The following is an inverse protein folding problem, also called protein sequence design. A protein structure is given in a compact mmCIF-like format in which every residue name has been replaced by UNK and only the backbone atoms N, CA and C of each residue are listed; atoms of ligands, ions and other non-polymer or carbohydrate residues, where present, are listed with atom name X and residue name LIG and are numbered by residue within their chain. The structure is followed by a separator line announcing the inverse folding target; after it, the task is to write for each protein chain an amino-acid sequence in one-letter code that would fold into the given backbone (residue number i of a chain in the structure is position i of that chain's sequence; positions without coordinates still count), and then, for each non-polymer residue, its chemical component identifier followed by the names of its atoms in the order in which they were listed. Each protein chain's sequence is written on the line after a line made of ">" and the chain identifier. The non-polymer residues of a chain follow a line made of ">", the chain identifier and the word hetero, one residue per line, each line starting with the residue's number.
data_IF_553305670145
#
_entry.id   IF_553305670145
#
_cell.length_a   1.000
_cell.length_b   1.000
_cell.length_c   1.000
_cell.angle_alpha   90.00
_cell.angle_beta   90.00
_cell.angle_gamma   90.00
#
_symmetry.space_group_name_H-M   'P 1'
#
loop_
_entity.id
_entity.type
_entity.pdbx_description
1 polymer ?
#
# COMPACT_ATOMS: atom_id res chain seq x y z
N UNK A 1 39.77 -31.42 19.39
CA UNK A 1 40.88 -30.87 18.34
C UNK A 1 40.66 -31.89 17.07
N UNK A 2 40.53 -30.96 15.84
CA UNK A 2 40.35 -30.15 15.03
C UNK A 2 39.19 -30.24 13.71
N UNK A 3 38.27 -29.15 13.61
CA UNK A 3 38.26 -28.60 12.14
C UNK A 3 37.96 -29.94 11.10
N UNK A 4 36.54 -29.31 10.83
CA UNK A 4 36.19 -28.48 9.74
C UNK A 4 35.91 -28.77 8.16
N UNK A 5 35.26 -28.76 7.40
CA UNK A 5 34.50 -27.62 6.59
C UNK A 5 32.74 -27.70 6.37
N UNK A 6 31.86 -27.53 7.31
CA UNK A 6 30.68 -27.54 6.62
C UNK A 6 30.85 -26.19 5.53
N UNK A 7 30.60 -25.96 4.26
CA UNK A 7 30.37 -25.26 3.41
C UNK A 7 28.89 -24.67 3.14
N UNK A 8 28.86 -23.84 3.67
CA UNK A 8 27.45 -22.46 3.72
C UNK A 8 27.28 -22.56 1.88
N UNK A 9 26.65 -23.20 1.53
CA UNK A 9 26.11 -22.74 0.02
C UNK A 9 24.81 -21.82 0.78
N UNK A 10 25.60 -20.33 0.50
CA UNK A 10 24.46 -19.27 0.44
C UNK A 10 23.30 -19.08 -0.97
N UNK A 11 22.08 -19.32 -0.64
CA UNK A 11 21.80 -19.18 -2.44
C UNK A 11 21.42 -17.67 -2.65
N UNK A 12 22.57 -16.90 -3.47
CA UNK A 12 22.81 -15.86 -3.96
C UNK A 12 20.99 -15.23 -4.12
N UNK A 13 20.58 -14.97 -3.30
CA UNK A 13 18.83 -13.90 -3.85
C UNK A 13 19.36 -12.88 -4.63
N UNK A 14 18.92 -13.57 -6.01
CA UNK A 14 19.22 -12.91 -7.26
C UNK A 14 17.71 -12.00 -6.80
N UNK A 15 17.84 -10.75 -6.56
CA UNK A 15 16.61 -9.54 -6.43
C UNK A 15 16.72 -9.25 -8.05
N UNK A 16 15.80 -9.90 -8.66
CA UNK A 16 14.93 -9.36 -9.97
C UNK A 16 14.12 -8.45 -9.91
N UNK A 17 15.12 -7.42 -9.95
CA UNK A 17 14.93 -5.82 -10.39
C UNK A 17 14.34 -6.31 -11.84
N UNK A 18 13.03 -5.83 -12.17
CA UNK A 18 12.28 -5.54 -13.46
C UNK A 18 12.99 -5.26 -14.04
N UNK A 19 14.15 -6.00 -14.65
CA UNK A 19 14.66 -5.17 -15.95
C UNK A 19 13.25 -5.09 -17.35
N UNK A 20 13.17 -4.27 -17.26
CA UNK A 20 12.25 -3.01 -18.72
C UNK A 20 13.54 -4.05 -19.55
N UNK A 21 13.78 -4.73 -20.15
CA UNK A 21 14.39 -5.59 -21.26
C UNK A 21 14.23 -4.98 -22.17
N UNK A 22 13.44 -3.39 -22.62
CA UNK A 22 13.24 -2.98 -23.77
C UNK A 22 13.02 -1.54 -23.49
N UNK A 23 13.68 -0.82 -22.25
CA UNK A 23 14.11 0.51 -21.95
C UNK A 23 15.19 1.18 -23.00
N UNK A 24 14.94 1.40 -24.43
CA UNK A 24 15.92 1.61 -24.67
C UNK A 24 16.53 2.90 -24.07
N UNK A 25 17.51 3.57 -24.35
CA UNK A 25 18.12 4.94 -24.07
C UNK A 25 17.09 6.11 -25.14
N UNK A 26 15.83 6.50 -25.13
CA UNK A 26 15.50 7.28 -25.83
C UNK A 26 15.51 8.86 -25.88
N UNK A 27 16.17 9.11 -25.00
CA UNK A 27 16.39 10.34 -24.04
C UNK A 27 15.16 11.07 -23.22
N UNK A 28 14.02 10.45 -23.41
CA UNK A 28 12.56 10.71 -22.09
C UNK A 28 12.29 9.24 -21.46
N UNK A 29 11.63 9.47 -20.31
CA UNK A 29 11.38 8.67 -19.14
C UNK A 29 9.54 8.72 -19.19
N UNK A 30 8.98 7.66 -18.74
CA UNK A 30 7.91 8.08 -17.77
C UNK A 30 8.46 7.15 -16.54
N UNK A 31 8.53 7.45 -15.37
CA UNK A 31 8.09 6.85 -14.22
C UNK A 31 6.76 7.35 -13.47
N UNK A 32 6.77 5.88 -12.83
CA UNK A 32 5.32 5.86 -12.20
C UNK A 32 5.16 5.61 -10.40
N UNK A 33 4.79 6.24 -9.91
CA UNK A 33 4.79 6.21 -8.20
C UNK A 33 3.05 5.88 -7.94
N UNK A 34 3.13 5.08 -6.34
CA UNK A 34 1.63 5.30 -5.90
C UNK A 34 2.08 5.69 -4.52
N UNK A 35 1.33 6.57 -4.33
CA UNK A 35 1.35 7.61 -2.75
C UNK A 35 0.18 7.21 -2.40
N UNK A 36 0.25 5.97 -0.78
CA UNK A 36 -0.34 5.28 -0.32
C UNK A 36 -1.28 5.80 0.62
N UNK A 37 -2.59 6.37 0.71
CA UNK A 37 -3.30 7.21 1.25
C UNK A 37 -4.04 6.35 2.49
N UNK A 38 -3.33 5.31 2.45
CA UNK A 38 -3.97 3.94 3.68
C UNK A 38 -3.57 4.25 5.10
N UNK A 39 -3.30 5.87 5.46
CA UNK A 39 -3.42 5.71 6.88
C UNK A 39 -3.76 6.70 7.51
N UNK A 40 -3.98 6.71 8.81
CA UNK A 40 -4.23 7.82 9.85
C UNK A 40 -2.95 8.40 10.11
N UNK A 41 -3.29 9.76 10.49
CA UNK A 41 -2.32 10.72 11.08
C UNK A 41 -2.83 11.34 12.34
N UNK A 42 -1.53 10.99 13.66
CA UNK A 42 -2.80 11.45 14.56
C UNK A 42 -1.73 11.97 15.24
N UNK A 43 -2.13 13.30 16.53
CA UNK A 43 -1.21 13.92 17.08
C UNK A 43 -1.79 14.29 18.78
N UNK A 44 -1.28 14.07 19.66
CA UNK A 44 -1.87 14.57 20.81
C UNK A 44 -0.99 14.19 22.11
N UNK A 45 -1.50 13.81 23.46
CA UNK A 45 -0.98 13.31 24.18
C UNK A 45 -1.06 12.35 24.98
N UNK A 46 -0.36 11.10 25.58
CA UNK A 46 -0.68 10.30 27.03
C UNK A 46 -0.80 11.07 28.35
N UNK A 47 -2.09 11.16 28.81
CA UNK A 47 -1.81 11.47 30.68
C UNK A 47 -1.87 12.84 30.66
N UNK A 48 -2.09 13.69 29.66
CA UNK A 48 -1.86 15.38 29.80
C UNK A 48 -0.35 15.77 29.61
N UNK A 49 0.52 14.84 29.61
CA UNK A 49 1.59 15.34 30.32
C UNK A 49 2.56 14.72 28.87
N UNK A 50 2.53 13.49 27.97
CA UNK A 50 3.58 12.67 27.47
C UNK A 50 3.36 13.43 25.53
N UNK A 51 3.34 14.23 24.88
CA UNK A 51 3.14 14.45 23.43
C UNK A 51 3.24 13.31 22.72
N UNK A 52 2.65 13.14 22.03
CA UNK A 52 2.83 11.70 20.95
C UNK A 52 2.49 12.31 19.65
N UNK A 53 3.03 11.69 18.47
CA UNK A 53 2.81 12.03 17.07
C UNK A 53 2.66 9.90 16.59
N UNK A 54 1.34 9.64 16.08
CA UNK A 54 1.04 8.22 15.60
C UNK A 54 0.93 8.28 14.23
N UNK A 55 1.76 7.09 13.48
CA UNK A 55 0.86 6.89 12.19
C UNK A 55 0.42 5.21 11.78
N UNK A 56 -0.61 5.09 12.00
CA UNK A 56 -1.32 3.74 11.73
C UNK A 56 -1.37 3.86 9.78
N UNK A 57 -1.49 2.35 9.41
CA UNK A 57 -1.86 2.07 7.94
C UNK A 57 -2.71 0.85 8.05
N UNK A 58 -3.99 1.07 7.47
CA UNK A 58 -4.76 -0.22 7.18
C UNK A 58 -4.71 -1.06 6.47
N UNK A 59 -3.76 -1.89 6.90
CA UNK A 59 -3.48 -2.81 6.34
C UNK A 59 -4.29 -4.08 5.76
N UNK A 60 -4.63 -4.66 4.60
CA UNK A 60 -5.82 -5.51 4.06
C UNK A 60 -5.38 -6.77 4.79
N UNK A 61 -4.43 -7.29 5.90
CA UNK A 61 -4.57 -8.65 6.53
C UNK A 61 -5.70 -9.16 7.00
N UNK A 62 -5.93 -9.93 7.77
CA UNK A 62 -7.33 -11.14 8.25
C UNK A 62 -7.51 -10.17 9.27
N UNK A 63 -8.66 -9.63 9.79
CA UNK A 63 -9.37 -8.88 11.00
C UNK A 63 -9.57 -10.07 12.26
N UNK A 64 -9.64 -9.60 12.90
CA UNK A 64 -9.85 -10.37 14.28
C UNK A 64 -11.35 -10.96 14.16
N UNK A 65 -11.33 -12.01 14.55
CA UNK A 65 -12.01 -13.33 13.82
C UNK A 65 -12.51 -13.85 12.92
N UNK A 66 -11.16 -13.35 11.76
CA UNK A 66 -10.88 -14.46 10.37
C UNK A 66 -10.01 -15.35 10.63
N UNK A 67 -10.46 -16.13 11.29
CA UNK A 67 -9.75 -17.49 11.51
C UNK A 67 -9.45 -18.10 10.61
N UNK A 68 -9.83 -18.46 9.27
CA UNK A 68 -9.84 -18.73 8.23
C UNK A 68 -8.86 -18.30 6.76
N UNK A 69 -8.73 -16.93 7.05
CA UNK A 69 -7.31 -16.24 6.75
C UNK A 69 -6.30 -16.40 7.44
N UNK A 70 -6.37 -16.51 8.97
CA UNK A 70 -5.11 -15.98 9.72
C UNK A 70 -3.85 -16.82 9.42
N UNK A 71 -3.83 -18.49 9.01
CA UNK A 71 -2.90 -19.48 8.53
C UNK A 71 -1.64 -18.55 7.72
N UNK A 72 -2.15 -18.07 7.22
CA UNK A 72 -1.17 -17.16 5.81
C UNK A 72 -0.64 -16.17 6.21
N UNK A 73 -1.10 -15.30 7.13
CA UNK A 73 -0.60 -14.08 7.83
C UNK A 73 -0.67 -13.53 9.15
N UNK A 74 0.04 -12.87 9.65
CA UNK A 74 0.54 -12.25 10.73
C UNK A 74 -0.37 -11.25 11.61
N UNK A 75 -1.37 -11.25 11.91
CA UNK A 75 -2.49 -10.44 12.50
C UNK A 75 -2.36 -9.50 12.49
N UNK A 76 -2.37 -8.38 12.28
CA UNK A 76 -2.22 -6.79 12.37
C UNK A 76 -2.98 -6.31 11.12
N UNK A 77 -4.34 -5.79 11.20
CA UNK A 77 -5.11 -4.92 10.51
C UNK A 77 -5.05 -3.67 10.44
N UNK A 78 -4.12 -3.45 11.30
CA UNK A 78 -3.77 -1.76 12.05
C UNK A 78 -2.20 -1.98 12.38
N UNK A 79 -1.35 -1.58 11.32
CA UNK A 79 0.12 -1.60 11.98
C UNK A 79 0.60 -0.14 11.77
N UNK A 80 1.52 0.30 12.53
CA UNK A 80 2.38 1.35 12.29
C UNK A 80 3.67 1.68 13.49
N UNK A 81 3.55 3.18 13.66
CA UNK A 81 3.95 3.67 14.47
C UNK A 81 3.72 4.93 15.80
N UNK A 82 4.21 5.25 16.56
CA UNK A 82 4.12 6.50 16.83
C UNK A 82 5.78 6.88 18.10
N UNK A 83 5.77 8.10 18.39
CA UNK A 83 7.38 8.49 18.61
C UNK A 83 6.34 9.73 19.66
N UNK A 84 7.46 10.18 21.13
CA UNK A 84 7.80 11.25 21.96
C UNK A 84 7.94 12.08 21.44
N UNK A 85 7.24 13.10 21.10
CA UNK A 85 7.67 14.34 20.37
C UNK A 85 9.02 14.74 20.39
N UNK A 86 9.53 15.04 22.06
CA UNK A 86 11.03 15.10 22.49
C UNK A 86 12.06 14.32 22.71
N UNK A 87 11.94 13.24 22.51
CA UNK A 87 12.88 11.85 21.75
C UNK A 87 12.89 11.98 20.32
N UNK A 88 11.61 11.80 19.84
CA UNK A 88 11.52 11.60 17.79
C UNK A 88 11.88 10.22 17.70
N UNK A 89 12.05 9.32 18.53
CA UNK A 89 12.52 8.22 18.02
C UNK A 89 10.93 7.35 18.08
N UNK A 90 10.88 6.58 16.68
CA UNK A 90 9.83 5.86 16.67
C UNK A 90 9.67 4.08 16.90
N UNK A 91 8.24 4.31 17.93
CA UNK A 91 8.22 2.99 18.57
C UNK A 91 7.26 2.09 17.76
N UNK A 92 7.37 1.01 17.20
CA UNK A 92 6.33 0.21 16.41
C UNK A 92 5.62 0.22 17.23
N UNK A 93 4.13 -0.21 16.47
CA UNK A 93 3.07 0.02 16.97
C UNK A 93 2.39 -1.44 15.59
N UNK A 94 1.58 -2.78 16.60
CA UNK A 94 0.94 -3.29 15.54
C UNK A 94 -0.33 -3.69 16.36
N UNK A 95 -1.56 -3.73 15.84
CA UNK A 95 -2.82 -3.49 16.11
C UNK A 95 -4.25 -4.33 15.16
N UNK A 96 -5.11 -4.33 15.82
CA UNK A 96 -6.22 -5.28 15.78
C UNK A 96 -7.45 -4.56 15.66
N UNK A 97 -8.30 -4.47 14.62
CA UNK A 97 -9.47 -4.14 15.12
C UNK A 97 -10.62 -5.20 14.71
N UNK A 98 -11.60 -5.67 15.72
CA UNK A 98 -12.80 -6.65 15.91
C UNK A 98 -13.81 -6.29 14.55
N UNK A 99 -14.67 -7.56 14.52
CA UNK A 99 -16.04 -7.20 14.07
C UNK A 99 -17.20 -7.74 14.75
N UNK A 100 -17.27 -8.51 15.49
CA UNK A 100 -18.02 -8.95 16.72
C UNK A 100 -18.35 -8.36 18.16
N UNK A 101 -18.02 -7.12 18.13
CA UNK A 101 -18.75 -6.23 19.56
C UNK A 101 -17.72 -4.96 19.32
N UNK A 102 -18.50 -3.76 18.72
CA UNK A 102 -18.57 -2.61 18.99
C UNK A 102 -17.39 -1.91 18.53
N UNK A 103 -16.40 -2.73 17.28
CA UNK A 103 -15.14 -1.59 16.35
C UNK A 103 -13.77 -1.45 17.50
N UNK A 104 -14.17 -2.41 18.58
CA UNK A 104 -12.73 -2.24 20.06
C UNK A 104 -11.69 -2.10 18.69
N UNK A 105 -10.52 -1.11 19.22
CA UNK A 105 -9.30 -1.26 18.51
C UNK A 105 -8.36 -1.27 19.52
N UNK A 106 -7.35 -2.55 19.39
CA UNK A 106 -5.97 -2.54 20.28
C UNK A 106 -4.85 -2.20 19.14
N UNK A 107 -4.31 -1.44 19.98
CA UNK A 107 -2.89 -1.36 19.15
C UNK A 107 -1.43 -1.52 20.33
N UNK A 108 -0.48 -2.30 20.12
CA UNK A 108 0.89 -3.04 20.93
C UNK A 108 1.88 -1.98 20.63
N UNK A 109 2.20 -2.17 21.68
CA UNK A 109 4.11 -1.89 21.01
C UNK A 109 4.65 -3.47 21.65
N UNK A 110 5.16 -4.18 20.45
CA UNK A 110 5.42 -5.27 20.87
C UNK A 110 6.82 -5.40 21.50
N UNK A 111 6.99 -6.66 22.38
CA UNK A 111 8.40 -6.49 22.82
C UNK A 111 9.76 -6.60 22.19
N UNK A 112 9.49 -7.57 20.82
CA UNK A 112 10.10 -8.05 19.26
C UNK A 112 9.28 -8.19 18.56
N UNK A 113 10.46 -7.46 17.30
CA UNK A 113 9.67 -7.64 16.02
C UNK A 113 8.91 -9.24 15.11
N UNK A 114 9.09 -10.59 15.86
CA UNK A 114 8.07 -11.85 16.42
C UNK A 114 7.28 -11.67 16.78
N UNK A 115 7.06 -10.49 17.92
CA UNK A 115 5.87 -10.70 18.28
C UNK A 115 4.30 -10.34 17.44
N UNK A 116 3.50 -11.21 17.68
CA UNK A 116 2.25 -11.52 16.81
C UNK A 116 0.89 -11.39 17.73
N UNK A 117 -0.27 -11.02 16.89
CA UNK A 117 -1.88 -10.57 17.57
C UNK A 117 -2.12 -11.90 17.46
N UNK A 118 -2.57 -12.57 17.86
CA UNK A 118 -3.52 -14.07 17.96
C UNK A 118 -4.81 -13.79 17.22
N UNK A 119 -4.74 -14.30 16.62
CA UNK A 119 -6.26 -14.34 15.64
C UNK A 119 -7.77 -14.02 16.23
N UNK A 120 -7.36 -15.41 16.75
CA UNK A 120 -8.82 -16.30 17.99
C UNK A 120 -8.84 -14.96 18.88
N UNK A 121 -8.24 -14.46 19.82
CA UNK A 121 -8.40 -13.72 20.98
C UNK A 121 -8.15 -12.68 20.91
N UNK A 122 -7.80 -11.57 19.71
CA UNK A 122 -7.18 -10.60 19.09
C UNK A 122 -5.98 -10.13 20.38
N UNK A 123 -5.19 -10.79 20.96
CA UNK A 123 -4.52 -10.58 21.86
C UNK A 123 -3.00 -10.69 21.39
N UNK A 124 -2.50 -9.74 22.01
CA UNK A 124 -0.80 -9.66 21.57
C UNK A 124 -0.60 -10.18 23.01
N UNK A 125 0.43 -11.20 23.29
CA UNK A 125 0.93 -12.03 24.15
C UNK A 125 2.51 -11.03 25.18
N UNK A 126 2.98 -10.98 24.44
CA UNK A 126 4.32 -10.12 24.49
C UNK A 126 4.07 -8.93 24.03
N UNK A 127 3.85 -7.76 24.78
CA UNK A 127 3.73 -6.53 24.46
C UNK A 127 4.69 -5.89 25.81
N UNK A 128 5.09 -4.38 25.29
CA UNK A 128 5.69 -3.36 26.42
C UNK A 128 4.47 -2.26 26.96
N UNK A 129 3.88 -2.06 25.61
CA UNK A 129 2.93 -1.03 26.19
C UNK A 129 1.38 -1.43 25.39
N UNK A 130 0.07 -1.33 25.80
CA UNK A 130 -1.05 -1.08 24.93
C UNK A 130 -1.98 0.40 25.02
N UNK A 131 -2.51 0.29 23.67
CA UNK A 131 -3.30 1.31 23.54
C UNK A 131 -4.87 0.60 22.91
N UNK A 132 -5.90 0.93 23.34
CA UNK A 132 -7.39 0.61 23.70
C UNK A 132 -8.20 1.63 23.59
N UNK A 133 -8.72 0.98 22.43
CA UNK A 133 -10.21 1.84 22.32
C UNK A 133 -11.57 0.72 22.55
N UNK A 134 -12.33 0.35 24.02
CA UNK A 134 -12.98 -0.64 23.68
C UNK A 134 -14.78 -0.83 22.93
N UNK A 135 -15.24 0.81 22.87
CA UNK A 135 -16.16 0.73 22.48
C UNK A 135 -16.56 1.20 20.93
N UNK A 136 -15.25 1.91 20.68
CA UNK A 136 -15.94 2.28 18.61
C UNK A 136 -13.89 2.06 18.04
N UNK A 137 -14.18 2.53 16.87
CA UNK A 137 -13.28 2.73 15.89
C UNK A 137 -12.71 4.44 16.08
N UNK A 138 -12.41 4.49 16.99
CA UNK A 138 -12.32 6.20 17.36
C UNK A 138 -11.23 6.39 18.13
N UNK A 139 -9.89 6.90 17.29
CA UNK A 139 -8.26 6.81 18.32
C UNK A 139 -8.26 7.83 18.94
N UNK A 140 -9.80 9.10 18.92
CA UNK A 140 -9.70 10.17 19.62
C UNK A 140 -9.92 9.81 21.25
N UNK A 141 -10.72 8.74 21.55
CA UNK A 141 -10.61 8.29 22.82
C UNK A 141 -9.85 6.81 23.72
N UNK A 142 -8.78 6.63 22.69
CA UNK A 142 -7.83 5.46 22.92
C UNK A 142 -7.48 5.72 24.62
N UNK A 143 -7.47 4.66 25.33
CA UNK A 143 -6.63 4.38 25.95
C UNK A 143 -5.31 3.79 26.64
N UNK A 144 -4.29 3.95 27.71
CA UNK A 144 -3.25 3.35 27.72
C UNK A 144 -2.53 3.03 28.75
N UNK A 145 -1.63 2.01 28.82
CA UNK A 145 -1.17 1.26 29.76
C UNK A 145 0.40 0.11 29.22
N UNK A 146 1.45 0.59 30.67
CA UNK A 146 2.24 -0.69 30.06
C UNK A 146 1.71 -1.93 30.59
N UNK A 147 2.25 -3.10 30.45
CA UNK A 147 2.27 -4.36 30.60
C UNK A 147 2.74 -4.16 32.31
N UNK A 148 1.66 -4.91 32.64
CA UNK A 148 1.73 -4.88 34.31
C UNK A 148 0.68 -3.97 35.23
N UNK A 149 0.39 -2.74 34.44
CA UNK A 149 -0.16 -1.43 34.90
C UNK A 149 -1.60 -2.13 34.92
N UNK A 150 -1.98 -1.62 36.51
CA UNK A 150 -3.47 -1.65 37.17
C UNK A 150 -4.21 -0.73 35.85
N UNK A 151 -4.08 0.42 35.97
CA UNK A 151 -4.85 1.73 35.56
C UNK A 151 -4.20 2.42 34.09
N UNK A 152 -5.71 2.43 33.56
CA UNK A 152 -5.57 2.98 32.10
C UNK A 152 -5.23 4.21 32.36
N UNK A 153 -4.56 5.30 31.35
CA UNK A 153 -4.34 6.57 31.34
C UNK A 153 -5.07 7.21 29.89
N UNK A 154 -5.71 8.31 29.78
CA UNK A 154 -5.96 8.48 29.03
C UNK A 154 -5.21 9.13 28.11
N UNK A 155 -5.56 8.36 26.69
CA UNK A 155 -4.72 9.40 25.62
C UNK A 155 -5.59 10.29 24.74
N UNK A 156 -5.04 11.76 24.44
CA UNK A 156 -6.23 12.35 23.49
C UNK A 156 -5.53 12.68 22.20
N UNK A 157 -6.37 12.85 21.03
CA UNK A 157 -5.30 12.61 19.95
C UNK A 157 -6.50 13.17 18.84
N UNK A 158 -5.83 14.23 18.78
CA UNK A 158 -6.70 14.65 17.25
C UNK A 158 -6.11 14.08 15.68
N UNK A 159 -7.40 13.93 14.92
CA UNK A 159 -7.03 13.30 13.57
C UNK A 159 -6.30 14.39 12.34
N UNK A 160 -5.34 14.71 12.50
CA UNK A 160 -4.56 15.34 11.68
C UNK A 160 -4.78 15.12 10.06
N UNK A 161 -4.74 13.38 9.72
CA UNK A 161 -5.28 12.80 8.29
C UNK A 161 -5.92 11.71 8.82
N UNK A 162 -6.90 11.07 7.85
CA UNK A 162 -8.33 10.18 7.75
C UNK A 162 -7.38 9.49 6.36
N UNK A 163 -7.60 8.08 6.38
CA UNK A 163 -7.08 7.25 5.16
C UNK A 163 -8.23 8.21 3.74
N UNK A 164 -7.22 8.16 2.97
CA UNK A 164 -8.04 8.41 1.51
C UNK A 164 -7.54 7.71 0.76
N UNK A 165 -8.45 7.36 -1.05
CA UNK A 165 -7.70 6.86 -1.54
C UNK A 165 -6.33 6.95 -2.27
N UNK A 166 -5.70 5.68 -2.70
CA UNK A 166 -4.48 6.00 -2.49
C UNK A 166 -4.39 7.09 -4.40
N UNK A 167 -3.24 7.53 -4.45
CA UNK A 167 -3.09 7.99 -5.64
C UNK A 167 -1.62 7.98 -6.38
N UNK A 168 -2.02 7.73 -7.57
CA UNK A 168 -1.66 7.05 -8.92
C UNK A 168 -1.13 8.04 -9.16
N UNK A 169 -0.09 8.19 -9.74
CA UNK A 169 1.15 9.66 -10.41
C UNK A 169 1.92 8.52 -11.56
N UNK A 170 1.87 9.46 -12.86
CA UNK A 170 3.08 9.02 -13.73
C UNK A 170 3.14 10.28 -14.01
N UNK A 171 4.73 10.10 -14.08
CA UNK A 171 5.69 11.43 -14.18
C UNK A 171 6.75 10.77 -15.87
N UNK A 172 5.89 12.28 -17.00
CA UNK A 172 6.65 12.19 -18.25
C UNK A 172 7.96 13.27 -17.58
N UNK A 173 9.15 12.67 -18.83
CA UNK A 173 10.03 13.87 -18.40
C UNK A 173 11.09 13.53 -19.58
N UNK A 174 10.95 15.03 -20.60
CA UNK A 174 12.18 15.01 -21.62
C UNK A 174 13.36 15.68 -21.15
N UNK A 175 14.39 14.94 -22.49
CA UNK A 175 16.04 15.34 -22.10
C UNK A 175 16.35 16.83 -21.51
N UNK A 176 15.49 17.77 -22.33
CA UNK A 176 15.66 18.73 -21.83
C UNK A 176 15.18 19.60 -20.11
N UNK A 177 14.54 18.09 -18.96
CA UNK A 177 14.46 18.83 -17.98
C UNK A 177 12.77 18.89 -17.96
N UNK A 178 11.82 19.18 -19.29
CA UNK A 178 10.71 19.49 -18.91
C UNK A 178 10.21 18.42 -18.68
N UNK A 179 9.33 18.56 -17.79
CA UNK A 179 8.31 17.05 -16.90
C UNK A 179 6.68 17.61 -17.05
N UNK A 180 5.94 16.68 -16.82
CA UNK A 180 4.06 16.80 -16.78
C UNK A 180 3.96 15.66 -16.08
N UNK A 181 3.47 15.99 -14.44
CA UNK A 181 2.84 14.82 -13.69
C UNK A 181 1.24 14.58 -14.43
N UNK A 182 0.62 13.58 -13.84
CA UNK A 182 -0.50 12.78 -14.63
C UNK A 182 -1.28 12.36 -13.43
N UNK A 183 -2.32 12.70 -12.98
CA UNK A 183 -2.99 11.99 -11.48
C UNK A 183 -3.97 10.44 -12.50
N UNK A 184 -3.53 9.68 -12.61
CA UNK A 184 -3.87 8.31 -13.38
C UNK A 184 -5.53 8.26 -13.06
N UNK A 185 -6.22 8.33 -11.06
CA UNK A 185 -7.29 7.96 -10.96
C UNK A 185 -7.74 9.37 -11.45
N UNK A 186 -7.41 10.48 -11.40
CA UNK A 186 -8.24 11.37 -12.26
C UNK A 186 -8.68 10.95 -13.37
N UNK A 187 -7.45 10.76 -14.53
CA UNK A 187 -7.72 10.59 -15.86
C UNK A 187 -9.01 9.34 -16.19
N UNK A 188 -8.95 8.46 -15.42
CA UNK A 188 -9.56 7.32 -15.62
C UNK A 188 -10.61 6.83 -15.14
N UNK A 189 -11.01 8.37 -13.87
CA UNK A 189 -12.12 8.41 -12.93
C UNK A 189 -12.49 6.78 -12.57
N UNK A 190 -11.62 6.56 -12.04
CA UNK A 190 -11.55 4.90 -11.16
C UNK A 190 -10.45 5.64 -9.55
N UNK A 191 -11.56 4.97 -8.84
CA UNK A 191 -10.51 5.72 -7.48
C UNK A 191 -9.95 3.98 -6.86
N UNK A 192 -8.71 4.28 -6.05
CA UNK A 192 -7.96 3.07 -5.65
C UNK A 192 -7.62 1.82 -5.57
N UNK A 193 -6.78 2.36 -7.06
CA UNK A 193 -5.75 1.30 -7.34
C UNK A 193 -4.56 2.05 -6.41
N UNK A 194 -4.00 0.42 -6.10
CA UNK A 194 -3.26 0.25 -5.02
C UNK A 194 -1.44 0.06 -5.76
N UNK A 195 -1.63 -0.06 -7.00
CA UNK A 195 -0.22 -0.15 -7.95
C UNK A 195 -0.53 0.08 -9.15
N UNK A 196 0.97 0.25 -9.60
CA UNK A 196 0.98 0.94 -11.20
C UNK A 196 2.30 0.37 -11.66
N UNK A 197 2.25 -0.26 -12.86
CA UNK A 197 3.26 -0.91 -12.95
C UNK A 197 3.77 -0.59 -14.72
N UNK A 198 5.14 0.31 -14.95
CA UNK A 198 5.28 0.50 -16.75
C UNK A 198 5.42 -0.84 -17.20
N UNK A 199 4.25 -1.09 -18.58
CA UNK A 199 4.74 -1.98 -19.28
C UNK A 199 5.80 -2.28 -20.38
N UNK A 200 5.48 -0.90 -20.84
CA UNK A 200 6.60 -0.77 -22.12
C UNK A 200 5.95 1.27 -22.17
N UNK A 201 7.37 1.60 -22.76
CA UNK A 201 7.18 3.20 -23.42
C UNK A 201 7.96 3.19 -24.84
N UNK A 202 7.49 4.27 -25.28
CA UNK A 202 8.40 4.40 -26.63
C UNK A 202 7.82 5.32 -27.94
N UNK A 203 8.36 6.14 -28.62
CA UNK A 203 8.18 7.09 -29.38
C UNK A 203 7.88 6.89 -30.78
N UNK A 204 6.62 7.76 -31.26
CA UNK A 204 6.15 7.44 -32.52
C UNK A 204 5.51 8.36 -33.16
N UNK A 205 5.86 8.69 -34.51
CA UNK A 205 5.09 9.91 -35.02
C UNK A 205 5.17 11.36 -34.52
N UNK A 206 5.99 11.80 -33.48
CA UNK A 206 6.04 12.56 -32.88
C UNK A 206 5.21 12.67 -31.25
N UNK A 207 5.08 11.23 -30.63
CA UNK A 207 4.18 11.24 -29.68
C UNK A 207 4.54 10.31 -28.75
N UNK A 208 4.62 10.27 -27.79
CA UNK A 208 5.34 9.77 -26.53
C UNK A 208 4.20 8.73 -26.10
N UNK A 209 4.23 6.80 -26.28
CA UNK A 209 3.23 6.31 -25.77
C UNK A 209 3.56 5.70 -24.83
N UNK A 210 2.58 5.59 -23.56
CA UNK A 210 3.00 4.39 -22.63
C UNK A 210 1.67 3.37 -22.39
N UNK A 211 2.31 2.08 -22.29
CA UNK A 211 1.68 1.56 -21.99
C UNK A 211 1.80 0.90 -20.35
N UNK A 212 0.98 0.73 -19.23
CA UNK A 212 1.01 0.25 -18.15
C UNK A 212 0.15 -0.73 -17.12
N UNK A 213 0.19 -1.17 -16.51
CA UNK A 213 -0.34 -2.22 -15.75
C UNK A 213 -1.24 -1.21 -14.46
N UNK A 214 -2.33 -1.32 -13.76
CA UNK A 214 -2.83 -1.09 -13.00
C UNK A 214 -3.64 -2.08 -11.59
N UNK A 215 -3.24 -2.43 -10.79
CA UNK A 215 -4.40 -3.54 -9.88
C UNK A 215 -4.58 -2.23 -8.89
N UNK A 216 -5.97 -3.26 -8.44
CA UNK A 216 -6.78 -2.74 -7.08
C UNK A 216 -6.45 -4.06 -6.36
N UNK A 217 -6.38 -4.24 -4.90
CA UNK A 217 -6.60 -5.07 -4.08
C UNK A 217 -7.30 -4.26 -3.33
N UNK A 218 -8.59 -4.86 -3.45
CA UNK A 218 -9.67 -5.05 -2.28
C UNK A 218 -9.96 -5.95 -1.45
N UNK A 219 -10.84 -5.96 -0.38
CA UNK A 219 -10.54 -6.78 0.58
C UNK A 219 -11.20 -8.28 0.11
N UNK A 220 -12.16 -8.05 -0.83
CA UNK A 220 -12.70 -9.42 -1.68
C UNK A 220 -12.46 -9.11 -3.27
N UNK A 221 -11.72 -8.26 -3.17
CA UNK A 221 -12.01 -7.73 -4.89
C UNK A 221 -10.69 -7.76 -5.34
N UNK A 222 -9.84 -8.84 -6.16
CA UNK A 222 -8.90 -8.03 -7.16
C UNK A 222 -9.07 -8.05 -8.77
N UNK A 223 -8.55 -6.49 -8.74
CA UNK A 223 -8.91 -6.24 -9.88
C UNK A 223 -7.83 -5.82 -11.11
N UNK A 224 -7.33 -6.35 -11.86
CA UNK A 224 -6.17 -5.70 -13.21
C UNK A 224 -6.51 -4.87 -14.39
N UNK A 225 -6.00 -3.76 -14.54
CA UNK A 225 -6.23 -3.37 -15.82
C UNK A 225 -4.87 -3.03 -16.69
N UNK A 226 -5.19 -2.95 -17.97
CA UNK A 226 -3.90 -2.46 -18.51
C UNK A 226 -4.30 -0.78 -19.12
N UNK A 227 -3.33 -0.26 -19.21
CA UNK A 227 -3.56 0.79 -19.47
C UNK A 227 -3.12 1.48 -20.29
N UNK A 228 -2.97 2.57 -21.36
CA UNK A 228 -2.63 3.34 -22.26
C UNK A 228 -2.52 4.90 -22.37
N UNK A 229 -1.73 5.53 -22.76
CA UNK A 229 -1.48 6.93 -22.56
C UNK A 229 -0.69 7.56 -23.52
N UNK A 230 -1.27 8.71 -24.26
CA UNK A 230 -0.84 9.12 -25.24
C UNK A 230 -0.07 10.66 -24.68
N UNK A 231 1.09 11.20 -25.25
CA UNK A 231 1.41 12.90 -24.75
C UNK A 231 2.06 13.07 -25.75
N UNK A 232 1.82 14.44 -26.60
CA UNK A 232 2.55 15.01 -27.91
C UNK A 232 3.72 15.57 -26.92
N UNK A 233 5.10 16.25 -28.06
CA UNK A 233 5.96 16.88 -27.17
C UNK A 233 5.59 18.19 -26.56
N UNK A 234 4.50 18.90 -26.69
CA UNK A 234 4.20 19.79 -25.98
C UNK A 234 3.61 19.38 -24.68
N UNK A 235 3.97 18.32 -24.51
CA UNK A 235 3.56 17.54 -22.77
C UNK A 235 1.75 17.51 -23.16
N UNK A 236 1.01 17.35 -24.02
CA UNK A 236 -0.33 17.71 -23.80
C UNK A 236 -0.91 16.17 -24.05
N UNK A 237 -1.57 15.57 -23.20
CA UNK A 237 -2.60 14.60 -23.43
C UNK A 237 -3.36 14.35 -24.29
N UNK A 238 -3.06 13.36 -25.04
CA UNK A 238 -3.84 13.30 -26.63
C UNK A 238 -4.99 11.74 -26.52
N UNK A 239 -4.10 11.04 -26.22
CA UNK A 239 -5.25 9.89 -26.03
C UNK A 239 -5.11 9.03 -24.29
N UNK A 240 -6.06 8.73 -23.97
CA UNK A 240 -6.12 8.07 -22.58
C UNK A 240 -7.13 6.86 -22.17
N UNK A 241 -6.60 5.87 -22.28
CA UNK A 241 -7.65 3.93 -22.37
C UNK A 241 -6.91 3.58 -21.12
N UNK A 242 -7.85 2.80 -20.27
CA UNK A 242 -7.56 1.85 -19.24
C UNK A 242 -8.97 0.21 -20.28
N UNK A 243 -8.69 -0.82 -19.65
CA UNK A 243 -9.26 -1.82 -20.27
C UNK A 243 -9.49 -3.08 -18.30
N UNK A 244 -10.25 -3.27 -18.34
CA UNK A 244 -10.56 -4.18 -17.52
C UNK A 244 -9.83 -5.54 -17.90
N UNK A 245 -8.36 -6.32 -17.22
CA UNK A 245 -8.19 -7.28 -18.01
C UNK A 245 -8.30 -8.76 -16.79
N UNK A 246 -8.53 -8.44 -15.74
CA UNK A 246 -8.87 -9.43 -14.41
C UNK A 246 -9.87 -8.95 -13.46
N UNK A 247 -11.09 -9.77 -12.94
CA UNK A 247 -12.20 -9.47 -11.82
C UNK A 247 -11.96 -10.80 -11.00
N UNK A 248 -11.71 -10.69 -9.88
CA UNK A 248 -11.40 -11.98 -9.69
C UNK A 248 -13.03 -12.33 -9.04
N UNK A 249 -13.82 -11.60 -8.79
CA UNK A 249 -15.85 -12.20 -9.16
C UNK A 249 -15.94 -12.90 -10.39
N UNK A 250 -14.95 -12.77 -11.62
CA UNK A 250 -15.83 -12.91 -12.53
C UNK A 250 -14.90 -14.08 -13.06
N UNK A 251 -14.12 -14.30 -12.34
CA UNK A 251 -12.69 -15.37 -12.53
C UNK A 251 -11.99 -15.41 -14.34
N UNK A 252 -12.99 -15.13 -15.29
CA UNK A 252 -12.59 -15.10 -16.20
C UNK A 252 -11.21 -13.70 -16.82
N UNK A 253 -10.43 -14.16 -17.07
CA UNK A 253 -9.52 -12.92 -17.70
C UNK A 253 -9.88 -12.67 -19.23
N UNK A 254 -10.20 -10.98 -19.32
CA UNK A 254 -10.90 -10.48 -20.53
C UNK A 254 -9.41 -10.38 -21.33
N UNK A 255 -10.16 -10.68 -22.78
CA UNK A 255 -9.58 -10.53 -23.95
C UNK A 255 -8.81 -8.95 -24.29
N UNK A 256 -7.61 -9.13 -23.95
CA UNK A 256 -7.13 -7.61 -23.98
C UNK A 256 -5.75 -8.16 -25.37
N UNK A 257 -5.94 -6.99 -26.06
CA UNK A 257 -4.32 -7.04 -27.16
C UNK A 257 -4.08 -5.70 -26.99
N UNK A 258 -2.61 -6.09 -26.75
CA UNK A 258 -1.67 -4.61 -26.85
C UNK A 258 -0.60 -5.41 -27.53
N UNK A 259 0.86 -4.69 -27.63
CA UNK A 259 1.59 -4.93 -28.12
C UNK A 259 2.87 -4.15 -27.26
N UNK A 260 3.88 -5.21 -26.91
CA UNK A 260 4.71 -4.42 -25.88
C UNK A 260 6.05 -3.74 -27.34
N UNK A 261 6.54 -3.96 -27.52
CA UNK A 261 7.54 -4.08 -28.61
C UNK A 261 6.64 -2.32 -29.45
N UNK A 262 5.60 -2.48 -29.66
CA UNK A 262 4.66 -1.22 -30.74
C UNK A 262 4.21 -0.75 -29.55
N UNK A 263 3.99 -0.29 -28.57
CA UNK A 263 3.27 0.71 -27.48
C UNK A 263 2.15 1.90 -28.17
N UNK A 264 2.62 2.00 -29.53
CA UNK A 264 2.06 3.35 -30.45
C UNK A 264 0.68 2.25 -30.74
N UNK A 265 0.78 0.65 -30.72
CA UNK A 265 -0.31 0.49 -31.30
C UNK A 265 -1.73 0.51 -30.28
N UNK A 266 -1.49 1.46 -29.38
CA UNK A 266 -2.61 1.59 -27.72
C UNK A 266 -2.81 -0.31 -27.02
N UNK A 267 -3.55 0.16 -26.75
CA UNK A 267 -5.11 -1.37 -25.98
C UNK A 267 -5.80 -1.10 -27.06
N UNK A 268 -6.36 -2.43 -26.97
CA UNK A 268 -8.07 -3.14 -27.12
C UNK A 268 -8.89 -3.96 -26.69
N UNK A 269 -9.89 -2.93 -25.99
CA UNK A 269 -10.59 -3.75 -24.74
C UNK A 269 -11.39 -4.92 -25.89
N UNK A 270 -11.60 -5.86 -25.86
CA UNK A 270 -12.61 -6.70 -26.47
C UNK A 270 -14.18 -6.77 -25.77
N UNK A 271 -15.17 -6.26 -26.14
CA UNK A 271 -16.43 -6.07 -25.34
C UNK A 271 -16.52 -7.61 -25.24
N UNK A 272 -16.76 -8.57 -24.72
CA UNK A 272 -17.77 -9.45 -24.36
C UNK A 272 -19.47 -9.08 -25.00
N UNK A 273 -20.01 -9.59 -25.97
CA UNK A 273 -21.25 -9.41 -26.42
C UNK A 273 -22.03 -9.60 -25.21
N UNK A 274 -22.42 -8.92 -24.63
CA UNK A 274 -24.00 -9.48 -23.60
C UNK A 274 -24.80 -9.91 -24.67
#
# INVERSE_FOLDING_TARGET
>A
MPSALLKYFFPVIIILIGNCSHCQDLGFKFTAKTEKGNYYLLKGNIDGKYKITMKLFLSGGPRCGEEWKAIQWKNGGLDGWYYYDKIGTKIKLTGSFGFDSYGEVKLYVPMSSKDTINAYTCEMENYKEVFVNEDDFDFTKMKWKMKGDKIFKDVNLDILKKPSPNKITVTFELPNGKSKKLDINKLSELVGFDDINIISYGEANNYYHLLFKLENFGWREYQKYIGYLNINDNLELKDFKICLAYDSWNGEEEKISFDIAHPENGVRCTQKNK
#
